data_IF_953698216546
#
_entry.id   IF_953698216546
#
_cell.length_a   1.000
_cell.length_b   1.000
_cell.length_c   1.000
_cell.angle_alpha   90.00
_cell.angle_beta   90.00
_cell.angle_gamma   90.00
#
_symmetry.space_group_name_H-M   'P 1'
#
loop_
_entity.id
_entity.type
_entity.pdbx_description
1 polymer ?
#
# COMPACT_ATOMS: atom_id res chain seq x y z
N UNK A 1 -46.39 9.37 -15.70
CA UNK A 1 -45.25 8.78 -15.39
C UNK A 1 -44.76 8.44 -14.42
N UNK A 2 -44.53 7.01 -14.32
CA UNK A 2 -43.93 6.48 -13.13
C UNK A 2 -42.89 6.57 -12.64
N UNK A 3 -42.39 7.20 -11.40
CA UNK A 3 -41.15 7.60 -10.93
C UNK A 3 -40.60 6.42 -10.30
N UNK A 4 -39.91 5.40 -10.73
CA UNK A 4 -39.42 4.46 -9.57
C UNK A 4 -38.35 4.92 -9.03
N UNK A 5 -38.08 4.58 -7.63
CA UNK A 5 -37.29 4.81 -6.39
C UNK A 5 -35.66 4.40 -6.51
N UNK A 6 -34.67 4.52 -6.85
CA UNK A 6 -33.37 3.66 -7.43
C UNK A 6 -33.25 3.64 -6.01
N UNK A 7 -33.44 1.93 -5.53
CA UNK A 7 -32.98 1.29 -4.06
C UNK A 7 -31.78 1.08 -4.42
N UNK A 8 -30.61 1.88 -3.48
CA UNK A 8 -29.34 1.47 -3.12
C UNK A 8 -29.16 0.39 -2.43
N UNK A 9 -28.61 -0.53 -2.79
CA UNK A 9 -28.73 -1.77 -1.88
C UNK A 9 -26.97 -1.56 -1.11
N UNK A 10 -26.71 -0.74 -0.24
CA UNK A 10 -25.98 -1.02 0.84
C UNK A 10 -25.72 -2.23 1.39
N UNK A 11 -24.99 -3.05 1.12
CA UNK A 11 -24.19 -4.23 1.37
C UNK A 11 -23.33 -3.77 2.18
N UNK A 12 -23.70 -3.39 3.07
CA UNK A 12 -22.24 -3.64 3.66
C UNK A 12 -22.46 -4.47 5.42
N UNK A 13 -21.86 -5.72 4.70
CA UNK A 13 -21.33 -6.69 5.45
C UNK A 13 -20.66 -5.84 7.01
N UNK A 14 -21.58 -5.80 7.76
CA UNK A 14 -20.40 -5.25 9.15
C UNK A 14 -20.33 -6.83 9.66
N UNK A 15 -19.24 -7.49 9.09
CA UNK A 15 -18.93 -8.69 10.56
C UNK A 15 -18.86 -8.09 11.65
N UNK A 16 -19.65 -7.95 12.72
CA UNK A 16 -19.45 -8.49 14.16
C UNK A 16 -18.21 -8.05 14.92
N UNK A 17 -17.36 -7.52 15.44
CA UNK A 17 -16.66 -7.61 16.99
C UNK A 17 -15.14 -8.32 16.09
N UNK A 18 -14.18 -7.88 14.92
CA UNK A 18 -13.28 -8.65 14.59
C UNK A 18 -12.54 -7.58 15.57
N UNK A 19 -11.78 -8.21 16.78
CA UNK A 19 -10.47 -7.14 17.26
C UNK A 19 -9.71 -6.72 15.49
N UNK A 20 -8.75 -5.36 15.25
CA UNK A 20 -7.94 -5.15 14.44
C UNK A 20 -7.15 -6.51 14.21
N UNK A 21 -7.16 -7.62 13.56
CA UNK A 21 -5.60 -8.02 13.70
C UNK A 21 -4.64 -8.15 13.01
N UNK A 22 -3.43 -8.09 13.49
CA UNK A 22 -2.35 -8.17 12.42
C UNK A 22 -2.87 -9.30 11.45
N UNK A 23 -2.78 -9.07 10.00
CA UNK A 23 -3.08 -10.02 9.00
C UNK A 23 -1.56 -10.94 8.95
N UNK A 24 -1.91 -12.89 9.03
CA UNK A 24 -0.72 -13.29 9.00
C UNK A 24 -0.27 -13.36 7.55
N UNK A 25 1.31 -13.72 7.20
CA UNK A 25 1.58 -13.63 5.56
C UNK A 25 0.77 -14.44 4.37
N UNK A 26 -0.18 -15.47 4.93
CA UNK A 26 -0.68 -16.44 3.93
C UNK A 26 -2.42 -15.41 3.60
N UNK A 27 -2.56 -14.57 4.98
CA UNK A 27 -3.84 -13.90 4.14
C UNK A 27 -3.25 -13.15 3.30
N UNK A 28 -2.30 -12.05 3.24
CA UNK A 28 -1.99 -11.19 2.40
C UNK A 28 -1.63 -12.07 0.90
N UNK A 29 -0.46 -12.79 1.13
CA UNK A 29 -0.26 -13.80 -0.23
C UNK A 29 -1.51 -14.38 -1.03
N UNK A 30 -2.72 -14.59 -0.09
CA UNK A 30 -3.62 -14.99 -0.63
C UNK A 30 -4.44 -14.18 -1.26
N UNK A 31 -4.65 -12.93 -0.86
CA UNK A 31 -5.08 -11.47 -0.85
C UNK A 31 -4.49 -11.01 -2.24
N UNK A 32 -3.36 -11.12 -2.05
CA UNK A 32 -2.34 -10.45 -3.46
C UNK A 32 -2.45 -11.02 -4.40
N UNK A 33 -2.60 -12.14 -4.56
CA UNK A 33 -2.72 -13.68 -5.40
C UNK A 33 -3.72 -13.51 -6.04
N UNK A 34 -5.46 -12.93 -5.28
CA UNK A 34 -6.72 -13.23 -5.86
C UNK A 34 -6.75 -12.05 -7.02
N UNK A 35 -6.02 -10.68 -6.48
CA UNK A 35 -6.06 -9.17 -6.88
C UNK A 35 -4.86 -8.87 -8.15
N UNK A 36 -3.81 -9.67 -8.12
CA UNK A 36 -2.78 -9.43 -8.40
C UNK A 36 -2.60 -8.43 -9.52
N UNK A 37 -3.92 -8.77 -10.69
CA UNK A 37 -3.84 -7.50 -11.67
C UNK A 37 -3.73 -6.27 -10.90
N UNK A 38 -4.66 -5.94 -10.09
CA UNK A 38 -5.16 -4.69 -9.59
C UNK A 38 -4.00 -4.49 -9.20
N UNK A 39 -3.05 -4.91 -8.34
CA UNK A 39 -1.79 -4.24 -7.58
C UNK A 39 -0.61 -3.98 -8.79
N UNK A 40 -0.55 -4.97 -9.95
CA UNK A 40 0.43 -4.54 -10.86
C UNK A 40 -0.28 -3.15 -11.72
N UNK A 41 -0.85 -3.08 -11.66
CA UNK A 41 -1.54 -1.87 -12.54
C UNK A 41 -1.80 -0.55 -11.84
N UNK A 42 -1.86 -0.86 -10.45
CA UNK A 42 -1.97 0.52 -9.21
C UNK A 42 0.08 0.99 -9.52
N UNK A 43 0.75 -0.18 -9.41
CA UNK A 43 2.06 -0.20 -9.88
C UNK A 43 2.57 0.64 -10.82
N UNK A 44 2.36 0.44 -11.79
CA UNK A 44 2.27 0.41 -13.16
C UNK A 44 2.10 1.95 -13.85
N UNK A 45 0.85 2.27 -12.90
CA UNK A 45 0.26 3.93 -12.52
C UNK A 45 1.36 4.59 -12.50
N UNK A 46 1.63 4.27 -10.89
CA UNK A 46 2.32 5.28 -10.05
C UNK A 46 4.06 5.45 -10.33
N UNK A 47 3.92 4.40 -10.61
CA UNK A 47 5.97 4.17 -10.94
C UNK A 47 6.62 5.23 -12.42
N UNK A 48 5.49 5.74 -13.08
CA UNK A 48 5.51 6.47 -14.32
C UNK A 48 5.37 8.19 -13.86
N UNK A 49 4.26 8.54 -12.15
CA UNK A 49 4.57 9.66 -12.35
C UNK A 49 5.95 10.53 -12.68
N UNK A 50 6.03 11.65 -12.65
CA UNK A 50 6.73 12.92 -12.20
C UNK A 50 6.81 13.27 -10.87
N UNK A 51 6.01 13.74 -10.52
CA UNK A 51 6.06 14.50 -9.35
C UNK A 51 4.16 13.34 -8.34
N UNK A 52 4.49 13.60 -7.03
CA UNK A 52 3.75 12.59 -5.88
C UNK A 52 4.23 11.97 -4.90
N UNK A 53 3.94 11.77 -4.07
CA UNK A 53 3.93 11.18 -2.89
C UNK A 53 2.83 9.82 -2.39
N UNK A 54 1.90 9.93 -2.83
CA UNK A 54 0.75 9.09 -2.68
C UNK A 54 -0.35 9.54 -3.14
N UNK A 55 -0.93 8.74 -3.38
CA UNK A 55 -2.59 9.08 -3.99
C UNK A 55 -3.81 7.73 -2.87
N UNK A 56 -5.17 8.57 -2.85
CA UNK A 56 -5.41 9.70 -3.21
C UNK A 56 -4.88 11.05 -2.00
N UNK A 57 -5.27 11.63 -2.43
CA UNK A 57 -4.82 13.39 -1.62
C UNK A 57 -5.42 12.81 -0.25
N UNK A 58 -4.37 13.45 1.10
CA UNK A 58 -5.12 13.44 2.31
C UNK A 58 -6.84 14.34 2.60
N UNK A 59 -6.82 15.49 1.40
CA UNK A 59 -7.15 16.72 1.56
C UNK A 59 -8.08 17.04 0.46
N UNK A 60 -9.29 16.72 0.26
CA UNK A 60 -9.63 17.09 -0.88
C UNK A 60 -10.63 18.54 -1.07
N UNK A 61 -10.37 19.31 -0.11
CA UNK A 61 -11.13 20.71 0.76
C UNK A 61 -10.17 22.09 0.16
N UNK A 62 -8.78 21.36 0.37
CA UNK A 62 -7.62 22.58 0.23
C UNK A 62 -6.82 21.55 -0.27
N UNK A 63 -6.35 21.54 -1.70
CA UNK A 63 -4.76 21.25 -2.24
C UNK A 63 -3.82 22.27 -2.47
N UNK A 64 -3.44 21.69 -1.28
CA UNK A 64 -1.85 22.42 -1.22
C UNK A 64 -0.32 21.22 -1.15
N UNK A 65 0.74 21.89 -1.75
CA UNK A 65 1.86 20.80 -1.32
C UNK A 65 1.49 19.43 -1.58
N UNK A 66 2.05 17.92 -0.90
CA UNK A 66 2.08 16.55 -1.57
C UNK A 66 0.48 16.18 -2.07
N UNK A 67 -0.65 16.82 -1.24
CA UNK A 67 -1.99 16.85 -1.76
C UNK A 67 -2.12 17.35 -3.18
N UNK A 68 -1.17 18.55 -3.60
CA UNK A 68 -1.85 19.05 -4.73
C UNK A 68 -1.14 18.09 -6.02
N UNK A 69 0.25 17.79 -5.76
CA UNK A 69 1.28 17.09 -6.32
C UNK A 69 0.68 15.66 -6.59
N UNK A 70 0.16 15.09 -5.73
CA UNK A 70 -0.52 13.65 -5.73
C UNK A 70 -1.96 13.59 -6.92
N UNK A 71 -2.31 14.50 -7.10
CA UNK A 71 -3.01 14.99 -8.75
C UNK A 71 -3.24 15.82 -9.64
N UNK A 72 -1.47 16.16 -9.87
CA UNK A 72 -0.54 16.70 -11.01
C UNK A 72 -0.44 16.25 -11.52
N UNK A 73 -0.99 16.88 -12.79
CA UNK A 73 -0.74 16.06 -14.17
C UNK A 73 -1.24 14.49 -14.11
N UNK A 74 -2.14 14.34 -13.32
CA UNK A 74 -2.44 12.71 -13.25
C UNK A 74 -3.63 13.02 -14.44
N UNK A 75 -4.14 12.04 -15.32
CA UNK A 75 -5.54 12.32 -15.57
C UNK A 75 -6.26 11.93 -15.32
N UNK A 76 -7.36 12.39 -15.63
CA UNK A 76 -8.85 12.05 -14.76
C UNK A 76 -9.30 10.59 -15.10
N UNK A 77 -9.11 9.51 -15.77
CA UNK A 77 -9.13 8.37 -16.49
C UNK A 77 -8.34 7.33 -15.37
N UNK A 78 -7.13 8.20 -15.10
CA UNK A 78 -5.81 6.92 -13.76
C UNK A 78 -6.44 7.76 -12.03
N UNK A 79 -6.93 8.86 -12.28
CA UNK A 79 -8.22 8.73 -10.80
C UNK A 79 -8.81 7.89 -10.48
N UNK A 80 -9.82 8.09 -11.62
CA UNK A 80 -11.07 6.96 -11.81
C UNK A 80 -10.47 5.72 -11.85
N UNK A 81 -9.52 5.07 -12.35
CA UNK A 81 -8.95 3.71 -12.03
C UNK A 81 -8.13 3.23 -10.77
N UNK A 82 -7.38 4.52 -10.42
CA UNK A 82 -6.70 4.11 -9.04
C UNK A 82 -8.17 4.32 -7.95
N UNK A 83 -8.96 5.11 -8.21
CA UNK A 83 -10.15 4.25 -6.88
C UNK A 83 -10.52 3.70 -7.05
N UNK A 84 -11.10 3.29 -8.42
CA UNK A 84 -11.59 1.54 -8.60
C UNK A 84 -10.49 0.61 -8.19
N UNK A 85 -9.15 0.49 -8.49
CA UNK A 85 -7.99 -0.20 -8.27
C UNK A 85 -7.71 -0.50 -6.45
N UNK A 86 -7.84 0.80 -5.88
CA UNK A 86 -7.94 0.70 -4.03
C UNK A 86 -9.21 0.31 -3.82
N UNK A 87 -9.96 0.42 -4.51
CA UNK A 87 -11.31 -0.45 -3.68
C UNK A 87 -11.34 -1.82 -3.86
N UNK A 88 -10.83 -2.62 -5.45
CA UNK A 88 -10.93 -3.80 -5.68
C UNK A 88 -9.94 -4.64 -4.58
N UNK A 89 -8.97 -3.76 -3.94
CA UNK A 89 -8.04 -4.51 -3.37
C UNK A 89 -8.26 -4.00 -2.10
N UNK A 90 -9.48 -3.46 -1.40
CA UNK A 90 -9.75 -2.81 -0.15
C UNK A 90 -8.48 -2.32 0.59
N UNK A 91 -7.95 -1.52 -0.07
CA UNK A 91 -6.63 -0.69 0.34
C UNK A 91 -6.93 1.11 -0.11
N UNK A 92 -6.47 1.75 1.14
CA UNK A 92 -7.04 3.27 1.16
C UNK A 92 -6.08 3.87 0.12
N UNK A 93 -4.82 3.37 -0.11
CA UNK A 93 -3.61 4.61 -0.49
C UNK A 93 -2.62 3.33 -1.06
N UNK A 94 -2.17 4.06 -2.26
CA UNK A 94 -1.00 4.05 -3.02
C UNK A 94 0.09 5.05 -2.39
N UNK A 95 1.34 5.00 -1.69
CA UNK A 95 2.19 5.84 -1.79
C UNK A 95 3.55 5.25 -2.33
N UNK A 96 4.17 6.23 -3.15
CA UNK A 96 5.36 6.38 -4.17
C UNK A 96 6.32 7.20 -4.41
N UNK A 97 7.37 7.48 -4.51
CA UNK A 97 7.91 8.81 -4.92
C UNK A 97 7.93 9.16 -6.61
N UNK A 98 7.29 10.43 -7.16
CA UNK A 98 7.42 10.58 -8.24
C UNK A 98 9.27 11.06 -8.88
N UNK A 99 9.19 10.60 -9.67
CA UNK A 99 10.69 10.30 -10.31
C UNK A 99 11.39 12.05 -10.56
N UNK A 100 11.04 13.34 -11.23
CA UNK A 100 11.28 14.39 -10.64
C UNK A 100 11.34 14.23 -9.30
N UNK A 101 10.83 14.67 -8.33
CA UNK A 101 10.86 14.68 -7.01
C UNK A 101 12.22 13.68 -6.64
N UNK A 102 11.97 12.37 -6.95
CA UNK A 102 13.37 11.82 -6.47
C UNK A 102 14.66 12.25 -6.77
N UNK A 103 14.65 12.73 -8.56
CA UNK A 103 15.98 13.02 -8.85
C UNK A 103 16.57 14.85 -8.27
N UNK A 104 15.62 15.91 -7.77
CA UNK A 104 14.96 16.82 -6.87
C UNK A 104 16.20 16.45 -5.54
N UNK A 105 15.78 15.62 -5.10
CA UNK A 105 16.06 14.87 -3.45
C UNK A 105 18.23 14.12 -3.74
N UNK A 106 18.55 14.18 -5.00
CA UNK A 106 19.62 13.34 -5.59
C UNK A 106 19.48 11.75 -5.39
N UNK A 107 18.19 11.18 -5.37
CA UNK A 107 17.84 10.04 -5.07
C UNK A 107 18.12 9.70 -6.94
N UNK A 108 18.23 8.03 -6.26
CA UNK A 108 18.38 7.00 -7.65
C UNK A 108 17.03 6.75 -8.43
N UNK A 109 16.70 7.19 -9.41
CA UNK A 109 15.20 7.31 -10.65
C UNK A 109 14.80 6.46 -10.94
N UNK A 110 15.88 5.24 -11.26
CA UNK A 110 15.53 3.73 -11.84
C UNK A 110 14.93 2.86 -10.54
N UNK A 111 14.63 3.10 -9.79
CA UNK A 111 14.49 2.50 -8.26
C UNK A 111 13.26 2.85 -7.96
N UNK A 112 12.31 3.31 -8.39
CA UNK A 112 10.86 3.77 -7.62
C UNK A 112 10.32 2.38 -6.71
N UNK A 113 10.02 2.44 -5.43
CA UNK A 113 9.34 1.38 -4.39
C UNK A 113 7.99 2.45 -5.03
N UNK A 114 6.91 1.10 -4.36
CA UNK A 114 5.54 1.50 -3.99
C UNK A 114 5.03 0.78 -2.81
N UNK A 115 4.54 1.27 -1.97
CA UNK A 115 4.06 0.86 -0.84
C UNK A 115 2.07 1.02 -1.14
N UNK A 116 1.83 -0.32 -0.45
CA UNK A 116 0.12 -0.20 -0.02
C UNK A 116 0.05 -0.92 1.32
N UNK A 117 -0.04 -0.10 1.95
CA UNK A 117 -0.37 -0.23 3.48
C UNK A 117 -2.00 -0.95 3.42
N UNK A 118 -2.06 -2.42 4.14
CA UNK A 118 -2.42 -3.62 4.22
C UNK A 118 -2.94 -3.46 5.76
N UNK A 119 -2.62 -3.40 6.92
CA UNK A 119 -2.72 -2.74 8.00
C UNK A 119 -1.59 -1.90 8.28
N UNK A 120 -2.55 -0.88 9.55
CA UNK A 120 -1.89 0.18 10.20
C UNK A 120 -2.36 0.01 11.96
N UNK A 121 -1.63 -0.40 13.48
CA UNK A 121 -1.96 -0.27 14.31
C UNK A 121 -0.78 0.39 14.80
N UNK A 122 -1.37 1.60 16.27
CA UNK A 122 -0.40 2.14 16.74
C UNK A 122 -0.75 3.48 17.09
N UNK A 123 -0.17 4.70 17.61
CA UNK A 123 -0.02 6.06 17.75
C UNK A 123 1.16 6.85 16.71
N UNK A 124 1.09 8.09 17.13
CA UNK A 124 1.89 8.85 16.33
C UNK A 124 3.53 8.64 16.86
N UNK A 125 3.79 7.46 17.80
CA UNK A 125 5.50 7.55 18.53
C UNK A 125 5.59 6.37 18.50
N UNK A 126 4.68 5.62 17.77
CA UNK A 126 4.97 3.85 17.95
C UNK A 126 4.06 2.57 17.25
N UNK A 127 4.37 1.93 16.57
CA UNK A 127 3.09 1.38 16.10
C UNK A 127 4.22 -0.03 15.33
N UNK A 128 2.88 -0.32 14.70
CA UNK A 128 3.41 -2.16 13.95
C UNK A 128 2.03 -1.36 12.32
N UNK A 129 2.97 -1.69 10.85
CA UNK A 129 2.36 -1.82 10.02
C UNK A 129 2.50 -3.12 9.36
N UNK A 130 1.88 -3.66 8.05
CA UNK A 130 1.72 -4.72 7.24
C UNK A 130 1.57 -3.86 6.11
N UNK A 131 2.21 -4.00 5.04
CA UNK A 131 2.26 -3.32 3.45
C UNK A 131 2.88 -4.03 2.56
N UNK A 132 1.84 -4.17 1.43
CA UNK A 132 3.01 -4.41 0.12
C UNK A 132 3.53 -3.82 -0.28
N UNK A 133 5.26 -4.11 -0.46
CA UNK A 133 6.38 -3.54 -0.94
C UNK A 133 6.25 -4.27 -2.58
N UNK A 134 6.24 -3.59 -3.61
CA UNK A 134 7.32 -3.45 -4.68
C UNK A 134 8.30 -2.43 -4.73
N UNK A 135 9.60 -3.48 -4.61
CA UNK A 135 10.81 -3.02 -5.03
C UNK A 135 11.82 -4.06 -6.00
N UNK A 136 11.97 -3.68 -7.51
CA UNK A 136 12.05 -4.78 -8.48
C UNK A 136 13.31 -4.92 -7.78
N UNK A 137 14.66 -4.78 -6.83
CA UNK A 137 15.89 -5.10 -6.42
C UNK A 137 15.63 -5.59 -5.22
N UNK A 138 15.14 -5.74 -4.08
CA UNK A 138 15.37 -5.62 -3.17
C UNK A 138 16.71 -6.20 -2.31
N UNK A 139 17.42 -5.56 -1.48
CA UNK A 139 19.01 -5.82 -1.35
C UNK A 139 19.03 -6.99 -0.33
N UNK A 140 19.62 -8.63 -0.98
CA UNK A 140 19.06 -10.25 -0.71
C UNK A 140 19.58 -9.70 1.35
N UNK A 141 20.58 -9.19 1.64
CA UNK A 141 20.78 -9.11 2.74
C UNK A 141 19.52 -8.53 3.95
N UNK A 142 18.60 -8.02 3.40
CA UNK A 142 17.60 -7.06 3.79
C UNK A 142 16.10 -8.25 3.73
N UNK A 143 16.58 -9.54 2.54
CA UNK A 143 15.16 -10.77 2.81
C UNK A 143 15.87 -11.88 4.32
N UNK A 144 17.48 -11.76 4.04
CA UNK A 144 18.12 -12.92 4.67
C UNK A 144 18.08 -13.19 6.24
N UNK A 145 17.54 -12.18 6.73
CA UNK A 145 16.20 -12.45 8.00
C UNK A 145 15.43 -13.34 8.07
N UNK A 146 15.01 -13.37 7.15
CA UNK A 146 13.62 -14.48 7.37
C UNK A 146 14.08 -15.48 6.18
N UNK A 147 14.59 -16.87 7.27
CA UNK A 147 13.68 -18.08 6.31
C UNK A 147 12.95 -18.02 6.84
N UNK A 148 12.24 -18.28 5.07
CA UNK A 148 10.90 -18.86 4.32
C UNK A 148 9.84 -19.60 4.88
N UNK A 149 10.03 -19.93 6.37
CA UNK A 149 8.57 -20.80 6.74
C UNK A 149 8.04 -20.37 8.08
N UNK A 150 8.19 -19.01 8.51
CA UNK A 150 7.83 -18.32 9.51
C UNK A 150 6.95 -16.93 9.14
N UNK A 151 5.76 -17.00 9.69
CA UNK A 151 5.37 -15.84 9.51
C UNK A 151 5.82 -14.24 10.47
N UNK A 152 6.19 -13.45 9.30
CA UNK A 152 6.67 -11.72 10.44
C UNK A 152 5.89 -11.33 11.33
N UNK A 153 5.09 -11.86 11.10
CA UNK A 153 4.31 -11.54 13.35
C UNK A 153 4.85 -12.30 14.12
N UNK A 154 5.37 -13.44 14.26
CA UNK A 154 5.92 -14.37 15.04
C UNK A 154 7.20 -14.17 15.08
N UNK A 155 7.76 -13.78 14.27
CA UNK A 155 9.46 -13.48 14.34
C UNK A 155 9.26 -11.79 14.71
N UNK A 156 8.77 -10.91 14.64
CA UNK A 156 8.30 -9.37 15.55
C UNK A 156 8.27 -9.81 17.23
N UNK A 157 7.18 -10.42 17.47
CA UNK A 157 6.81 -10.56 18.36
C UNK A 157 8.03 -11.52 19.27
N UNK A 158 8.53 -12.24 19.07
CA UNK A 158 10.22 -12.53 20.04
C UNK A 158 11.44 -11.46 20.24
N UNK A 159 11.50 -10.51 18.98
CA UNK A 159 12.31 -9.35 19.40
C UNK A 159 11.36 -8.29 20.15
N UNK A 160 10.75 -7.64 20.00
CA UNK A 160 9.85 -6.49 20.92
C UNK A 160 10.79 -5.41 20.77
N UNK A 161 11.11 -5.25 19.63
CA UNK A 161 12.11 -4.29 19.60
C UNK A 161 11.32 -3.72 17.91
N UNK A 162 12.34 -2.42 17.67
CA UNK A 162 12.17 -1.83 16.09
C UNK A 162 12.33 -2.30 15.09
N UNK A 163 11.73 -3.35 14.10
CA UNK A 163 12.32 -4.23 13.33
C UNK A 163 11.53 -3.55 12.19
N UNK A 164 12.45 -3.76 10.93
CA UNK A 164 11.51 -3.92 9.54
C UNK A 164 11.73 -5.35 8.75
N UNK A 165 10.78 -6.25 8.71
CA UNK A 165 10.85 -7.51 8.42
C UNK A 165 10.68 -7.58 6.37
N UNK A 166 10.92 -8.21 6.12
CA UNK A 166 10.44 -8.20 4.19
C UNK A 166 10.23 -10.03 4.15
N UNK A 167 9.52 -10.63 3.24
CA UNK A 167 8.98 -11.71 3.12
C UNK A 167 8.42 -11.31 1.30
N UNK A 168 9.35 -12.35 0.61
CA UNK A 168 9.15 -12.36 -0.76
C UNK A 168 7.44 -12.79 -1.15
N UNK A 169 6.91 -12.39 -2.25
CA UNK A 169 5.54 -12.89 -2.67
C UNK A 169 6.12 -13.11 -3.95
N UNK A 170 5.90 -12.45 -5.02
CA UNK A 170 6.51 -12.58 -6.84
C UNK A 170 6.98 -11.49 -7.60
N UNK A 171 7.54 -11.26 -8.44
CA UNK A 171 8.00 -10.47 -9.77
C UNK A 171 8.19 -8.69 -8.91
N UNK A 172 9.11 -8.71 -7.77
CA UNK A 172 9.69 -7.97 -6.84
C UNK A 172 8.11 -7.33 -5.98
N UNK A 173 7.53 -8.10 -5.66
CA UNK A 173 6.38 -8.01 -4.57
C UNK A 173 6.82 -8.49 -3.61
N UNK A 174 6.69 -7.34 -2.21
CA UNK A 174 7.12 -7.80 -0.68
C UNK A 174 6.11 -7.74 0.37
N UNK A 175 5.82 -8.34 1.14
CA UNK A 175 4.77 -8.04 2.40
C UNK A 175 6.01 -7.63 2.96
N UNK A 176 5.99 -6.22 3.50
CA UNK A 176 6.89 -5.66 4.52
C UNK A 176 6.01 -5.25 6.23
N UNK A 177 6.84 -5.95 7.08
CA UNK A 177 6.58 -5.60 8.68
C UNK A 177 7.31 -4.70 9.00
N UNK A 178 6.90 -3.49 9.42
CA UNK A 178 7.56 -2.48 10.01
C UNK A 178 7.22 -2.52 11.13
N UNK A 179 7.78 -2.23 12.63
CA UNK A 179 7.35 -2.21 13.86
C UNK A 179 8.01 -1.08 14.76
N UNK A 180 8.12 -0.03 15.29
CA UNK A 180 8.29 1.35 16.18
C UNK A 180 7.88 1.17 17.43
N UNK A 181 8.62 1.28 18.41
CA UNK A 181 8.32 1.36 19.85
C UNK A 181 7.99 2.96 20.51
#
# INVERSE_FOLDING_TARGET
MRISPITFLISSLFVTGCELSLPTDDEMVRHFTQHEAAFNEIRDIVVQRAYGTYYPPYRTDTLYGDDLLSIKELPEEHKLRLDSLLNEISCERVFYWGKESLKEMGKDTSRTKVYIPYFVHGLSIGGTSKEFLYEPELDKEQISATEQQLDLNDIYRQTDSDTTLYKPIKDGWYIMLDHDN
#
